data_IF_731767733508
#
_entry.id   IF_731767733508
#
_cell.length_a   1.000
_cell.length_b   1.000
_cell.length_c   1.000
_cell.angle_alpha   90.00
_cell.angle_beta   90.00
_cell.angle_gamma   90.00
#
_symmetry.space_group_name_H-M   'P 1'
#
loop_
_entity.id
_entity.type
_entity.pdbx_description
1 polymer ?
#
# COMPACT_ATOMS: atom_id res chain seq x y z
N UNK A 1 -13.55 1.10 7.54
CA UNK A 1 -12.32 1.75 8.16
C UNK A 1 -12.06 2.84 7.15
N UNK A 2 -11.98 3.63 7.84
CA UNK A 2 -11.86 5.37 7.68
C UNK A 2 -10.26 5.33 6.56
N UNK A 3 -10.38 5.90 5.89
CA UNK A 3 -9.30 6.23 4.71
C UNK A 3 -8.02 6.49 5.23
N UNK A 4 -7.82 7.46 6.29
CA UNK A 4 -6.93 7.85 6.58
C UNK A 4 -6.26 7.08 7.70
N UNK A 5 -6.77 5.98 8.18
CA UNK A 5 -6.00 4.74 8.97
C UNK A 5 -6.04 4.14 7.91
N UNK A 6 -6.61 3.76 7.17
CA UNK A 6 -5.92 3.22 6.01
C UNK A 6 -4.54 3.28 5.32
N UNK A 7 -4.76 4.77 5.03
CA UNK A 7 -3.26 5.48 4.78
C UNK A 7 -2.25 5.03 5.33
N UNK A 8 -2.51 5.22 6.91
CA UNK A 8 -1.45 5.64 7.97
C UNK A 8 -0.85 3.60 7.75
N UNK A 9 -1.85 2.75 8.05
CA UNK A 9 -1.27 1.60 7.96
C UNK A 9 -0.81 0.91 6.84
N UNK A 10 -0.77 1.90 5.69
CA UNK A 10 -0.05 1.41 4.27
C UNK A 10 1.26 1.80 4.48
N UNK A 11 1.30 2.87 5.18
CA UNK A 11 2.22 3.78 5.25
C UNK A 11 3.49 2.84 6.59
N UNK A 12 3.01 2.10 7.46
CA UNK A 12 3.35 1.28 8.22
C UNK A 12 3.95 0.41 7.65
N UNK A 13 2.95 -0.50 6.82
CA UNK A 13 3.63 -1.87 6.22
C UNK A 13 4.74 -1.78 5.29
N UNK A 14 4.13 -0.25 4.68
CA UNK A 14 5.91 -0.46 3.50
C UNK A 14 7.16 0.08 4.49
N UNK A 15 7.25 1.12 5.68
CA UNK A 15 8.56 1.17 6.23
C UNK A 15 8.40 -0.16 6.70
N UNK A 16 7.70 -1.01 7.22
CA UNK A 16 8.63 -2.16 7.83
C UNK A 16 9.09 -2.86 6.99
N UNK A 17 8.22 -2.92 5.71
CA UNK A 17 9.38 -4.07 4.49
C UNK A 17 10.30 -3.36 3.81
N UNK A 18 10.15 -1.86 3.43
CA UNK A 18 11.12 -1.11 2.63
C UNK A 18 12.17 0.36 3.14
N UNK A 19 11.20 0.82 4.15
CA UNK A 19 11.39 2.24 4.04
C UNK A 19 12.92 2.59 4.86
N UNK A 20 13.18 1.92 5.44
CA UNK A 20 14.67 1.61 6.31
C UNK A 20 15.96 1.98 5.18
N UNK A 21 15.55 1.06 4.22
CA UNK A 21 16.62 0.57 3.12
C UNK A 21 16.56 2.17 2.27
N UNK A 22 15.52 2.26 2.12
CA UNK A 22 15.55 4.37 1.44
C UNK A 22 15.37 5.54 2.07
N UNK A 23 15.47 5.24 3.32
CA UNK A 23 16.33 6.72 4.27
C UNK A 23 14.54 6.96 4.54
N UNK A 24 13.94 6.41 5.08
CA UNK A 24 12.44 6.67 5.65
C UNK A 24 13.03 6.49 7.22
N UNK A 25 12.99 7.68 7.83
CA UNK A 25 12.65 7.37 9.54
C UNK A 25 12.21 6.86 10.33
N UNK A 26 10.67 7.07 9.66
CA UNK A 26 9.65 6.49 10.29
C UNK A 26 8.44 6.71 9.00
N UNK A 27 7.47 5.79 9.42
CA UNK A 27 6.13 5.78 7.98
C UNK A 27 5.82 7.28 7.91
N UNK A 28 5.61 8.20 9.00
CA UNK A 28 5.02 9.17 8.47
C UNK A 28 5.90 10.12 7.52
N UNK A 29 7.15 9.44 7.15
CA UNK A 29 7.87 10.62 6.23
C UNK A 29 7.21 10.16 5.02
N UNK A 30 6.68 9.29 5.05
CA UNK A 30 6.32 8.39 3.56
C UNK A 30 5.40 9.09 2.91
N UNK A 31 5.34 10.23 1.84
CA UNK A 31 3.91 11.04 1.51
C UNK A 31 3.53 9.76 0.20
N UNK A 32 2.20 10.95 0.07
CA UNK A 32 1.20 10.18 -0.84
C UNK A 32 1.68 10.67 -2.31
N UNK A 33 2.41 10.83 -2.89
CA UNK A 33 3.67 11.03 -3.82
C UNK A 33 4.31 10.33 -4.25
N UNK A 34 4.93 9.40 -3.16
CA UNK A 34 5.95 8.53 -3.22
C UNK A 34 5.78 7.82 -3.94
N UNK A 35 6.65 6.74 -5.12
CA UNK A 35 6.10 6.15 -6.01
C UNK A 35 6.77 5.00 -5.58
N UNK A 36 6.16 3.57 -6.10
CA UNK A 36 6.94 2.43 -4.99
C UNK A 36 7.83 1.65 -5.34
N UNK A 37 8.29 2.24 -6.61
CA UNK A 37 9.17 1.33 -7.45
C UNK A 37 10.34 2.88 -7.33
N UNK A 38 10.27 3.93 -7.62
CA UNK A 38 11.17 4.93 -7.67
C UNK A 38 11.75 5.33 -6.66
N UNK A 39 10.90 5.43 -5.68
CA UNK A 39 11.15 6.18 -4.29
C UNK A 39 11.38 5.29 -3.18
N UNK A 40 10.61 3.97 -3.38
CA UNK A 40 10.71 2.94 -2.34
C UNK A 40 11.78 1.46 -2.78
N UNK A 41 12.12 1.84 -4.00
CA UNK A 41 12.41 0.76 -4.88
C UNK A 41 12.12 -0.31 -4.69
N UNK A 42 11.10 -0.44 -4.45
CA UNK A 42 10.12 -1.87 -4.23
C UNK A 42 10.63 -3.36 -5.86
N UNK A 43 10.38 -3.96 -5.21
CA UNK A 43 10.55 -5.24 -6.91
C UNK A 43 9.30 -5.94 -6.44
N UNK A 44 8.75 -6.79 -7.55
CA UNK A 44 7.58 -7.57 -7.22
C UNK A 44 7.44 -7.95 -6.15
N UNK A 45 8.64 -8.56 -5.61
CA UNK A 45 8.18 -10.02 -3.95
C UNK A 45 7.85 -8.74 -3.18
N UNK A 46 8.52 -7.52 -3.12
CA UNK A 46 8.43 -6.57 -1.75
C UNK A 46 6.53 -6.16 -2.10
N UNK A 47 6.57 -6.14 -3.15
CA UNK A 47 5.19 -5.62 -3.25
C UNK A 47 3.88 -6.43 -2.71
N UNK A 48 3.99 -7.88 -3.15
CA UNK A 48 3.64 -8.94 -2.69
C UNK A 48 3.23 -9.16 -1.52
N UNK A 49 4.70 -9.08 -0.85
CA UNK A 49 4.74 -8.96 0.98
C UNK A 49 3.90 -8.24 1.50
N UNK A 50 4.05 -6.90 0.65
CA UNK A 50 2.96 -5.65 1.34
C UNK A 50 1.68 -5.48 1.03
N UNK A 51 1.20 -6.30 -0.02
CA UNK A 51 -0.42 -6.81 -0.45
C UNK A 51 -0.64 -7.64 0.89
N UNK A 52 0.32 -8.76 0.63
CA UNK A 52 -0.17 -9.96 1.98
C UNK A 52 -0.36 -9.25 3.48
N UNK A 53 0.78 -8.16 3.71
CA UNK A 53 0.49 -7.62 5.04
C UNK A 53 -0.74 -6.77 5.03
N UNK A 54 -1.32 -6.41 4.08
CA UNK A 54 -2.49 -5.47 4.56
C UNK A 54 -3.54 -6.39 4.56
N UNK A 55 -3.60 -7.37 3.94
CA UNK A 55 -4.74 -8.49 3.95
C UNK A 55 -4.77 -8.90 5.11
N UNK A 56 -3.46 -9.33 5.78
CA UNK A 56 -3.92 -9.85 7.32
C UNK A 56 -4.49 -8.82 8.30
N UNK A 57 -3.95 -7.38 7.86
CA UNK A 57 -4.35 -6.48 9.26
C UNK A 57 -5.60 -6.34 8.80
N UNK A 58 -5.97 -6.21 7.68
CA UNK A 58 -7.61 -6.01 7.20
C UNK A 58 -8.34 -7.21 7.33
N UNK A 59 -8.06 -8.28 7.57
CA UNK A 59 -9.14 -9.32 7.35
C UNK A 59 -10.02 -9.86 6.23
N UNK A 60 -9.28 -9.49 4.65
CA UNK A 60 -9.81 -9.34 3.54
C UNK A 60 -8.71 -9.33 2.87
N UNK A 61 -9.28 -10.48 1.60
CA UNK A 61 -8.86 -10.84 0.28
C UNK A 61 -8.74 -9.56 -0.43
N UNK A 62 -7.71 -9.18 -1.17
CA UNK A 62 -7.42 -8.26 -2.28
C UNK A 62 -7.24 -8.89 -3.52
N UNK A 63 -8.20 -9.24 -4.25
CA UNK A 63 -8.07 -10.34 -5.95
C UNK A 63 -6.96 -9.04 -6.90
N UNK A 64 -6.30 -9.90 -7.83
CA UNK A 64 -5.31 -8.90 -8.47
C UNK A 64 -6.10 -8.00 -9.44
N UNK A 65 -6.82 -8.27 -9.80
CA UNK A 65 -8.17 -7.13 -10.47
C UNK A 65 -7.69 -6.01 -9.67
N UNK A 66 -7.61 -5.48 -8.17
CA UNK A 66 -8.55 -4.32 -7.76
C UNK A 66 -6.71 -3.75 -8.13
N UNK A 67 -5.51 -4.41 -8.14
CA UNK A 67 -4.04 -3.86 -8.02
C UNK A 67 -3.69 -3.99 -9.64
N UNK A 68 -4.41 -4.05 -10.53
CA UNK A 68 -3.75 -4.38 -11.81
C UNK A 68 -4.33 -3.10 -13.16
N UNK A 69 -4.45 -2.04 -12.38
CA UNK A 69 -4.94 -0.99 -12.96
C UNK A 69 -3.61 -0.40 -14.21
N UNK A 70 -2.50 -0.41 -13.33
CA UNK A 70 -1.35 0.15 -14.14
C UNK A 70 -0.23 -0.81 -13.26
N UNK A 71 0.95 -0.83 -13.91
CA UNK A 71 2.22 -1.65 -12.94
C UNK A 71 2.67 -0.96 -11.73
N UNK A 72 3.22 -1.89 -10.66
CA UNK A 72 3.16 -1.79 -9.55
C UNK A 72 4.45 -0.80 -9.09
N UNK A 73 4.99 -0.54 -9.95
CA UNK A 73 6.33 0.46 -9.50
C UNK A 73 5.95 1.68 -10.40
N UNK A 74 5.12 1.96 -11.20
CA UNK A 74 4.53 3.12 -11.33
C UNK A 74 3.30 3.76 -10.51
N UNK A 75 2.83 2.80 -9.32
CA UNK A 75 1.85 3.74 -8.26
C UNK A 75 2.41 4.41 -7.35
N UNK A 76 1.66 5.71 -6.91
CA UNK A 76 2.11 6.16 -5.75
C UNK A 76 1.88 5.70 -4.25
N UNK A 77 1.95 5.88 -3.39
CA UNK A 77 1.77 5.57 -2.06
C UNK A 77 -0.07 6.10 -1.90
N UNK A 78 -0.14 7.27 -2.61
CA UNK A 78 -1.70 7.61 -2.35
C UNK A 78 -2.37 6.99 -3.42
N UNK A 79 -2.40 6.74 -4.54
CA UNK A 79 -2.85 5.61 -5.40
C UNK A 79 -3.35 4.14 -5.02
N UNK A 80 -2.37 3.75 -4.00
CA UNK A 80 -2.54 2.18 -3.93
C UNK A 80 -3.68 2.47 -2.53
N UNK A 81 -3.59 3.51 -2.01
CA UNK A 81 -4.17 4.00 -0.68
C UNK A 81 -5.34 3.62 -1.57
N UNK A 82 -5.77 4.57 -2.42
CA UNK A 82 -7.52 4.66 -2.85
C UNK A 82 -7.72 3.58 -3.67
N UNK A 83 -7.07 2.95 -4.74
CA UNK A 83 -7.87 1.95 -5.00
C UNK A 83 -8.32 0.55 -3.53
N UNK A 84 -7.04 0.75 -2.93
CA UNK A 84 -7.73 -0.40 -1.54
C UNK A 84 -8.82 0.03 -1.14
N UNK A 85 -8.80 1.56 -0.63
CA UNK A 85 -9.95 2.28 -0.12
C UNK A 85 -11.34 1.82 -0.55
N UNK A 86 -11.67 2.00 -2.12
CA UNK A 86 -12.39 2.32 -2.72
C UNK A 86 -13.12 0.47 -3.01
N UNK A 87 -12.07 -0.79 -2.96
CA UNK A 87 -12.31 -1.88 -2.91
C UNK A 87 -13.11 -2.62 -1.59
N UNK A 88 -12.30 -2.24 -0.24
CA UNK A 88 -12.78 -2.45 1.24
C UNK A 88 -14.15 -1.72 1.52
N UNK A 89 -14.09 -0.40 1.18
CA UNK A 89 -15.47 0.24 1.39
C UNK A 89 -16.45 -0.52 0.68
N UNK A 90 -16.67 -0.65 -0.38
CA UNK A 90 -17.41 -1.38 -1.01
C UNK A 90 -17.88 -3.26 -0.94
N UNK A 91 -16.60 -3.61 0.18
CA UNK A 91 -17.04 -5.13 0.93
C UNK A 91 -17.59 -4.66 2.05
N UNK A 92 -17.26 -3.71 2.54
CA UNK A 92 -17.76 -3.51 4.12
C UNK A 92 -19.66 -2.99 3.80
N UNK A 93 -20.01 -2.65 2.84
CA UNK A 93 -21.07 -2.62 2.40
C UNK A 93 -22.17 -3.38 2.26
N UNK A 94 -21.64 -4.37 2.36
CA UNK A 94 -22.46 -5.98 2.12
C UNK A 94 -22.40 -6.40 3.68
#
# INVERSE_FOLDING_TARGET
>A
MEKDKLLRMIKEVIFEKVGEFNGFNRPESITNNDELGADMTMDSIDFVEVVMEIEKRTGRCIPDEVLDVKPYHELTVGELTNMLYDYLKDYEKR
#
